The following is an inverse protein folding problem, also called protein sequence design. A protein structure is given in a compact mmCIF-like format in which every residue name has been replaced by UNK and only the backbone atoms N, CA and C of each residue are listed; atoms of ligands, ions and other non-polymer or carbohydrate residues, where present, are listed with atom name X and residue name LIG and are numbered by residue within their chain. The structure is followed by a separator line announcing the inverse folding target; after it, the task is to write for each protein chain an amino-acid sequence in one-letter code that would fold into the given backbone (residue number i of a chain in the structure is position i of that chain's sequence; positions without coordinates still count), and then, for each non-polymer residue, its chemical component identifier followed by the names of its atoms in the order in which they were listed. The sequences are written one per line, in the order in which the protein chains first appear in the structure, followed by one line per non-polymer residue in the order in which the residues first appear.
data_IF_732713292315
#
_entry.id   IF_732713292315
#
_cell.length_a   1.000
_cell.length_b   1.000
_cell.length_c   1.000
_cell.angle_alpha   90.00
_cell.angle_beta   90.00
_cell.angle_gamma   90.00
#
_symmetry.space_group_name_H-M   'P 1'
#
loop_
_entity.id
_entity.type
_entity.pdbx_description
1 polymer ?
#
# COMPACT_ATOMS: atom_id res chain seq x y z
N UNK A 1 7.93 13.47 1.95
CA UNK A 1 7.72 13.48 0.95
C UNK A 1 7.23 11.97 0.62
N UNK A 2 6.22 12.13 0.49
CA UNK A 2 5.54 10.69 0.26
C UNK A 2 5.40 9.84 -0.91
N UNK A 3 6.58 8.67 -0.57
CA UNK A 3 6.84 7.36 -1.82
C UNK A 3 6.28 6.90 -1.99
N UNK A 4 6.02 6.07 -3.31
CA UNK A 4 4.85 5.28 -3.52
C UNK A 4 5.31 3.90 -4.71
N UNK A 5 4.89 3.03 -4.47
CA UNK A 5 5.09 1.80 -5.16
C UNK A 5 3.52 1.17 -5.62
N UNK A 6 3.65 0.16 -6.06
CA UNK A 6 2.46 -0.36 -7.40
C UNK A 6 2.44 -2.27 -6.34
N UNK A 7 1.36 -2.42 -5.93
CA UNK A 7 1.03 -3.89 -5.26
C UNK A 7 -0.32 -4.29 -5.82
N UNK A 8 -0.69 -5.25 -4.98
CA UNK A 8 -2.06 -6.05 -5.17
C UNK A 8 -2.77 -6.02 -3.90
N UNK A 9 -3.93 -5.46 -4.11
CA UNK A 9 -4.66 -5.21 -3.08
C UNK A 9 -5.33 -7.11 -2.46
N UNK A 10 -4.81 -7.02 -1.34
CA UNK A 10 -4.29 -8.41 -0.37
C UNK A 10 -5.68 -9.09 -0.27
N UNK A 11 -6.61 -8.93 -0.60
CA UNK A 11 -8.24 -9.57 -0.62
C UNK A 11 -8.86 -9.75 -2.40
N UNK A 12 -9.05 -8.69 -3.00
CA UNK A 12 -9.30 -8.93 -4.25
C UNK A 12 -8.63 -8.90 -5.32
N UNK A 13 -7.11 -8.63 -4.98
CA UNK A 13 -6.04 -8.76 -6.06
C UNK A 13 -6.12 -7.56 -6.63
N UNK A 14 -6.84 -7.01 -7.19
CA UNK A 14 -6.85 -5.48 -7.90
C UNK A 14 -5.16 -4.97 -7.66
N UNK A 15 -5.27 -3.99 -8.86
CA UNK A 15 -3.91 -3.38 -8.70
C UNK A 15 -3.76 -1.79 -7.73
N UNK A 16 -3.28 -1.75 -7.05
CA UNK A 16 -3.17 -0.41 -5.96
C UNK A 16 -1.96 0.44 -6.33
N UNK A 17 -2.26 1.11 -5.94
CA UNK A 17 -0.74 2.56 -5.85
C UNK A 17 -0.89 2.28 -4.43
N UNK A 18 0.23 2.06 -3.37
CA UNK A 18 0.75 2.38 -2.01
C UNK A 18 1.80 3.24 -1.78
N UNK A 19 1.17 4.34 -0.95
CA UNK A 19 1.92 5.18 -0.74
C UNK A 19 2.34 5.60 1.10
N UNK A 20 3.68 5.31 0.92
CA UNK A 20 4.10 5.67 2.44
C UNK A 20 5.13 6.82 2.69
N UNK A 21 5.09 6.87 4.20
CA UNK A 21 5.93 8.41 4.24
C UNK A 21 8.29 7.68 4.21
N UNK A 22 8.41 8.50 4.39
CA UNK A 22 9.86 8.65 4.39
C UNK A 22 10.52 7.89 5.73
N UNK A 23 9.94 7.51 6.78
CA UNK A 23 9.79 6.63 7.92
C UNK A 23 9.80 4.67 7.31
N UNK A 24 9.02 4.81 6.19
CA UNK A 24 8.64 3.67 5.40
C UNK A 24 7.03 3.37 6.22
N UNK A 25 6.38 4.24 6.57
CA UNK A 25 4.98 3.86 7.23
C UNK A 25 3.84 3.97 6.21
N UNK A 26 3.22 3.05 5.84
CA UNK A 26 1.54 3.60 5.33
C UNK A 26 1.13 4.85 5.89
N UNK A 27 0.74 5.29 4.59
CA UNK A 27 -0.02 6.56 4.60
C UNK A 27 -1.23 6.66 3.91
N UNK A 28 -1.31 5.90 2.98
CA UNK A 28 -2.87 5.51 2.32
C UNK A 28 -2.45 4.80 1.07
N UNK A 29 -3.47 4.45 0.08
CA UNK A 29 -3.70 3.30 -0.88
C UNK A 29 -4.84 3.74 -1.62
N UNK A 30 -4.43 3.78 -2.94
CA UNK A 30 -5.43 3.93 -3.89
C UNK A 30 -5.85 2.90 -5.29
N UNK A 31 -7.05 2.45 -5.39
CA UNK A 31 -7.06 1.79 -6.88
C UNK A 31 -6.35 2.40 -8.26
N UNK A 32 -5.34 1.56 -8.71
CA UNK A 32 -5.13 2.25 -9.69
C UNK A 32 -6.23 2.62 -11.32
N UNK A 33 -6.47 1.62 -11.04
CA UNK A 33 -7.72 1.80 -12.19
C UNK A 33 -8.77 3.31 -11.99
N UNK A 34 -9.10 3.43 -10.96
CA UNK A 34 -10.18 4.59 -10.39
C UNK A 34 -9.91 5.67 -10.09
N UNK A 35 -8.27 5.27 -8.95
CA UNK A 35 -7.92 6.70 -8.38
C UNK A 35 -9.02 6.46 -6.58
N UNK A 36 -9.71 5.49 -6.44
CA UNK A 36 -10.27 5.04 -5.26
C UNK A 36 -9.85 5.46 -4.12
N UNK A 37 -9.59 5.85 -2.89
CA UNK A 37 -9.26 5.29 -1.69
C UNK A 37 -9.66 3.60 -1.39
N UNK A 38 -8.38 2.85 -1.26
CA UNK A 38 -8.39 1.81 -0.12
C UNK A 38 -8.56 1.69 0.66
N UNK A 39 -9.84 0.82 1.44
CA UNK A 39 -10.51 1.05 2.51
C UNK A 39 -9.00 0.40 3.53
N UNK A 40 -8.55 1.13 3.64
CA UNK A 40 -7.30 0.31 5.16
C UNK A 40 -7.77 0.37 6.80
N UNK A 41 -9.14 0.57 7.12
CA UNK A 41 -9.46 0.33 7.73
C UNK A 41 -9.64 -0.41 8.73
N UNK A 42 -9.37 -1.62 7.68
CA UNK A 42 -9.35 -3.01 8.29
C UNK A 42 -7.47 -3.32 8.72
N UNK A 43 -8.13 -3.50 9.57
CA UNK A 43 -6.49 -4.08 10.29
C UNK A 43 -5.48 -5.16 9.45
N UNK A 44 -6.41 -6.41 8.68
CA UNK A 44 -5.30 -7.34 8.10
C UNK A 44 -4.67 -6.55 6.37
N UNK A 45 -6.09 -5.58 5.95
CA UNK A 45 -5.24 -4.77 5.01
C UNK A 45 -4.44 -4.29 5.08
N UNK A 46 -4.41 -3.60 6.17
CA UNK A 46 -3.30 -2.46 6.49
C UNK A 46 -2.25 -3.17 7.26
N UNK A 47 -2.55 -4.23 7.46
CA UNK A 47 -1.54 -4.97 8.44
C UNK A 47 -0.21 -5.62 7.02
N UNK A 48 -0.68 -6.25 5.98
CA UNK A 48 -0.30 -6.96 4.46
C UNK A 48 0.34 -5.44 3.84
N UNK A 49 -0.56 -4.60 3.44
CA UNK A 49 0.39 -3.53 2.76
C UNK A 49 1.41 -3.03 3.19
N UNK A 50 1.83 -2.62 4.69
CA UNK A 50 2.75 -2.44 5.72
C UNK A 50 3.83 -3.03 5.42
N UNK A 51 3.75 -4.87 5.54
CA UNK A 51 4.39 -5.95 5.40
C UNK A 51 5.30 -5.69 3.91
N UNK A 52 4.31 -5.49 2.86
CA UNK A 52 4.70 -5.09 1.26
C UNK A 52 5.79 -4.25 1.19
N UNK A 53 5.16 -2.51 2.25
CA UNK A 53 6.08 -1.60 1.63
C UNK A 53 7.63 -1.80 3.05
N UNK A 54 7.60 -2.75 4.00
CA UNK A 54 8.65 -2.94 4.52
C UNK A 54 9.69 -4.41 3.75
N UNK A 55 9.21 -5.11 2.78
CA UNK A 55 9.51 -6.05 2.10
C UNK A 55 10.14 -5.16 0.86
N UNK A 56 9.39 -3.92 0.26
CA UNK A 56 10.22 -3.33 -1.18
C UNK A 56 11.08 -2.11 -0.45
N UNK A 57 11.13 -1.80 0.51
CA UNK A 57 12.03 -1.26 1.67
C UNK A 57 13.69 -2.16 1.80
N UNK A 58 13.43 -2.76 2.07
CA UNK A 58 14.91 -4.11 2.20
C UNK A 58 15.55 -4.84 1.05
N UNK A 59 14.28 -4.79 -0.15
CA UNK A 59 14.84 -5.02 -1.28
C UNK A 59 15.67 -3.56 -1.87
N UNK A 60 15.07 -2.56 -1.73
CA UNK A 60 16.02 -1.25 -2.55
C UNK A 60 17.67 -1.29 -1.69
#
# INVERSE_FOLDING_TARGET
MSNHFEANHPIDGSDIVVEYDDDGRLVGATYQGDGLDVDISDGVIKNKIQADIDHYLDAE
#
